data_IF_506041378351
#
_entry.id   IF_506041378351
#
_cell.length_a   1.000
_cell.length_b   1.000
_cell.length_c   1.000
_cell.angle_alpha   90.00
_cell.angle_beta   90.00
_cell.angle_gamma   90.00
#
_symmetry.space_group_name_H-M   'P 1'
#
loop_
_entity.id
_entity.type
_entity.pdbx_description
1 polymer ?
2 polymer ?
3 non-polymer ?
4 water ?
#
# COMPACT_ATOMS: atom_id res chain seq x y z
N UNK A 1 11.79 -11.88 -8.42
CA UNK A 1 11.27 -12.70 -7.34
C UNK A 1 10.16 -12.01 -6.52
N UNK A 2 9.39 -12.80 -5.78
CA UNK A 2 8.34 -12.24 -4.95
C UNK A 2 8.46 -12.61 -3.47
N UNK A 3 7.77 -11.82 -2.64
CA UNK A 3 7.77 -11.99 -1.19
C UNK A 3 6.58 -12.88 -0.73
N UNK A 4 6.87 -13.97 -0.03
CA UNK A 4 5.84 -14.94 0.40
C UNK A 4 5.85 -15.16 1.89
N UNK A 5 4.67 -15.37 2.49
CA UNK A 5 4.63 -15.78 3.89
C UNK A 5 4.86 -17.29 4.04
N UNK A 6 4.67 -17.82 5.25
CA UNK A 6 4.85 -19.26 5.47
C UNK A 6 3.69 -20.07 4.87
N UNK A 7 2.59 -19.40 4.58
CA UNK A 7 1.46 -20.03 3.92
C UNK A 7 1.59 -19.93 2.41
N UNK A 8 2.73 -19.45 1.93
CA UNK A 8 2.98 -19.32 0.50
C UNK A 8 2.15 -18.25 -0.21
N UNK A 9 1.56 -17.35 0.57
CA UNK A 9 0.82 -16.19 0.03
C UNK A 9 1.76 -14.99 -0.08
N UNK A 10 1.60 -14.23 -1.14
CA UNK A 10 2.38 -13.01 -1.32
C UNK A 10 2.10 -12.07 -0.15
N UNK A 11 3.13 -11.36 0.32
CA UNK A 11 3.01 -10.44 1.46
C UNK A 11 2.06 -9.29 1.14
N UNK A 12 1.21 -8.96 2.10
CA UNK A 12 0.21 -7.90 1.90
C UNK A 12 0.74 -6.54 2.37
N UNK A 13 0.42 -5.50 1.59
CA UNK A 13 0.80 -4.16 2.00
C UNK A 13 -0.09 -3.78 3.16
N UNK A 14 0.51 -3.36 4.28
CA UNK A 14 -0.28 -3.03 5.44
C UNK A 14 -0.59 -4.24 6.30
N UNK A 15 -0.11 -5.40 5.89
CA UNK A 15 -0.30 -6.62 6.64
C UNK A 15 0.52 -6.72 7.91
N UNK A 16 0.08 -7.60 8.82
CA UNK A 16 0.82 -7.87 10.04
C UNK A 16 1.36 -9.30 10.03
N UNK A 17 2.64 -9.44 10.35
CA UNK A 17 3.33 -10.71 10.33
C UNK A 17 4.24 -10.87 11.54
N UNK A 18 4.41 -12.11 11.98
CA UNK A 18 5.55 -12.43 12.81
C UNK A 18 6.75 -12.59 11.91
N UNK A 19 7.91 -12.14 12.39
CA UNK A 19 9.14 -12.25 11.64
C UNK A 19 9.99 -13.26 12.39
N UNK A 20 10.13 -14.44 11.80
CA UNK A 20 10.74 -15.56 12.49
C UNK A 20 12.05 -15.91 11.78
N UNK A 21 12.98 -16.52 12.51
CA UNK A 21 14.20 -17.02 11.85
C UNK A 21 13.84 -18.12 10.84
N UNK A 22 14.46 -18.05 9.65
CA UNK A 22 14.20 -19.01 8.58
C UNK A 22 14.75 -20.38 8.94
N UNK A 23 15.92 -20.36 9.56
CA UNK A 23 16.49 -21.56 10.14
C UNK A 23 15.89 -21.73 11.54
N UNK A 24 16.37 -22.71 12.28
CA UNK A 24 15.92 -22.88 13.65
C UNK A 24 16.99 -23.56 14.48
N UNK A 25 16.98 -23.30 15.78
CA UNK A 25 18.04 -23.75 16.66
C UNK A 25 18.51 -22.56 17.47
N UNK A 26 18.47 -21.38 16.87
CA UNK A 26 18.88 -20.18 17.57
C UNK A 26 17.83 -19.06 17.50
N UNK A 27 17.20 -18.81 18.65
CA UNK A 27 16.29 -17.69 18.80
C UNK A 27 14.92 -17.88 18.19
N UNK A 28 14.03 -16.94 18.52
CA UNK A 28 12.67 -16.94 18.01
C UNK A 28 12.37 -15.64 17.28
N UNK A 29 11.15 -15.16 17.39
CA UNK A 29 10.74 -14.00 16.60
C UNK A 29 11.30 -12.69 17.09
N UNK A 30 11.06 -11.64 16.31
CA UNK A 30 11.49 -10.30 16.69
C UNK A 30 10.54 -9.69 17.71
N UNK A 31 11.09 -8.89 18.61
CA UNK A 31 10.33 -8.28 19.69
C UNK A 31 11.09 -7.08 20.28
N UNK A 32 10.67 -6.58 21.43
CA UNK A 32 11.33 -5.42 22.03
C UNK A 32 12.14 -5.78 23.27
N UNK A 33 13.20 -5.01 23.54
CA UNK A 33 13.99 -5.21 24.76
C UNK A 33 14.72 -3.93 25.17
N UNK A 34 15.11 -3.87 26.43
CA UNK A 34 15.93 -2.76 26.91
C UNK A 34 17.37 -3.18 26.83
N UNK A 35 18.22 -2.29 26.32
CA UNK A 35 19.64 -2.51 26.38
C UNK A 35 20.35 -1.31 27.00
N UNK A 36 21.45 -1.57 27.71
CA UNK A 36 22.24 -0.50 28.28
C UNK A 36 21.53 0.31 29.35
N UNK A 37 21.33 1.59 29.09
CA UNK A 37 20.83 2.52 30.10
C UNK A 37 19.36 2.90 29.91
N UNK A 38 18.77 2.50 28.80
CA UNK A 38 17.37 2.87 28.54
C UNK A 38 16.40 2.20 29.53
N UNK A 39 15.42 2.97 29.98
CA UNK A 39 14.47 2.50 30.99
C UNK A 39 13.20 1.88 30.37
N UNK A 40 13.18 1.80 29.04
CA UNK A 40 11.99 1.41 28.30
C UNK A 40 12.41 0.65 27.04
N UNK A 41 11.81 -0.53 26.79
CA UNK A 41 12.20 -1.45 25.70
C UNK A 41 12.08 -0.81 24.31
N UNK A 42 13.17 -0.24 23.82
CA UNK A 42 13.15 0.50 22.57
C UNK A 42 14.01 -0.18 21.54
N UNK A 43 14.74 -1.22 21.95
CA UNK A 43 15.53 -1.99 20.99
C UNK A 43 14.79 -3.14 20.32
N UNK A 44 14.90 -3.22 19.00
CA UNK A 44 14.41 -4.39 18.28
C UNK A 44 15.43 -5.52 18.46
N UNK A 45 15.00 -6.60 19.09
CA UNK A 45 15.85 -7.78 19.31
C UNK A 45 15.13 -9.02 18.82
N UNK A 46 15.88 -10.12 18.77
CA UNK A 46 15.33 -11.43 18.49
C UNK A 46 15.19 -12.15 19.82
N UNK A 47 14.04 -12.77 20.02
CA UNK A 47 13.77 -13.52 21.24
C UNK A 47 14.81 -14.61 21.45
N UNK A 48 15.19 -14.84 22.69
CA UNK A 48 16.16 -15.87 22.99
C UNK A 48 15.53 -17.26 22.88
N UNK A 49 14.24 -17.35 23.22
CA UNK A 49 13.55 -18.63 23.28
C UNK A 49 12.99 -19.06 21.92
N UNK A 50 13.29 -20.29 21.49
CA UNK A 50 12.87 -20.78 20.18
C UNK A 50 11.35 -20.88 20.02
N UNK A 51 10.64 -21.01 21.13
CA UNK A 51 9.20 -21.24 21.08
C UNK A 51 8.42 -19.92 21.01
N UNK A 52 9.13 -18.82 21.15
CA UNK A 52 8.46 -17.53 21.21
C UNK A 52 8.36 -16.85 19.84
N UNK A 53 7.16 -16.37 19.49
CA UNK A 53 6.94 -15.73 18.19
C UNK A 53 7.21 -14.22 18.26
N UNK A 54 7.18 -13.70 19.48
CA UNK A 54 7.47 -12.29 19.72
C UNK A 54 6.30 -11.39 19.40
N UNK A 55 6.62 -10.23 18.85
CA UNK A 55 5.65 -9.18 18.60
C UNK A 55 5.53 -9.03 17.10
N UNK A 56 4.29 -9.06 16.58
CA UNK A 56 4.02 -8.98 15.14
C UNK A 56 4.30 -7.58 14.57
N UNK A 57 4.73 -7.54 13.30
CA UNK A 57 5.11 -6.31 12.63
C UNK A 57 4.13 -5.91 11.54
N UNK A 58 3.76 -4.64 11.51
CA UNK A 58 3.00 -4.09 10.39
C UNK A 58 4.00 -3.60 9.34
N UNK A 59 3.89 -4.12 8.12
CA UNK A 59 4.81 -3.78 7.05
C UNK A 59 4.00 -3.19 5.91
N UNK A 60 4.31 -1.95 5.56
CA UNK A 60 3.47 -1.23 4.63
C UNK A 60 4.29 -0.19 3.88
N UNK A 61 3.70 0.36 2.82
CA UNK A 61 4.33 1.37 2.02
C UNK A 61 3.20 2.31 1.67
N UNK A 62 3.51 3.60 1.52
CA UNK A 62 2.47 4.61 1.28
C UNK A 62 1.60 4.45 0.01
N UNK A 63 2.17 4.04 -1.13
CA UNK A 63 1.22 3.78 -2.23
C UNK A 63 0.27 2.60 -1.93
N UNK A 64 -0.97 2.73 -2.37
CA UNK A 64 -2.04 1.91 -1.82
C UNK A 64 -2.30 0.68 -2.65
N UNK A 65 -1.21 0.06 -3.08
CA UNK A 65 -1.24 -1.18 -3.83
C UNK A 65 -1.45 -2.25 -2.78
N UNK A 66 -1.98 -3.41 -3.17
CA UNK A 66 -2.41 -4.42 -2.20
C UNK A 66 -1.28 -5.26 -1.64
N UNK A 67 -0.18 -5.35 -2.38
CA UNK A 67 0.89 -6.29 -2.06
C UNK A 67 2.22 -5.59 -1.89
N UNK A 68 3.22 -6.37 -1.52
CA UNK A 68 4.58 -5.85 -1.39
C UNK A 68 5.55 -6.60 -2.27
N UNK A 69 6.53 -5.87 -2.82
CA UNK A 69 7.58 -6.44 -3.65
C UNK A 69 8.92 -5.97 -3.12
N UNK A 70 10.01 -6.70 -3.47
CA UNK A 70 11.39 -6.31 -3.15
C UNK A 70 11.77 -4.87 -3.56
N UNK A 71 10.99 -4.27 -4.46
CA UNK A 71 11.29 -2.95 -4.99
C UNK A 71 10.91 -1.83 -4.02
N UNK A 72 9.87 -2.10 -3.25
CA UNK A 72 9.22 -1.06 -2.46
C UNK A 72 10.00 -0.70 -1.20
N UNK A 73 10.17 0.59 -1.00
CA UNK A 73 10.68 1.10 0.27
C UNK A 73 9.61 0.94 1.33
N UNK A 74 9.97 0.32 2.45
CA UNK A 74 9.00 -0.10 3.46
C UNK A 74 9.12 0.64 4.78
N UNK A 75 7.95 0.91 5.33
CA UNK A 75 7.80 1.26 6.73
C UNK A 75 7.49 -0.01 7.50
N UNK A 76 8.20 -0.19 8.60
CA UNK A 76 7.99 -1.35 9.45
C UNK A 76 7.77 -0.83 10.85
N UNK A 77 6.73 -1.33 11.50
CA UNK A 77 6.44 -0.98 12.89
C UNK A 77 5.81 -2.14 13.64
N UNK A 78 6.30 -2.39 14.84
CA UNK A 78 5.65 -3.30 15.76
C UNK A 78 4.22 -2.88 16.11
N UNK A 79 3.35 -3.90 16.22
CA UNK A 79 1.97 -3.75 16.65
C UNK A 79 1.93 -3.44 18.16
N UNK A 80 0.83 -2.85 18.63
CA UNK A 80 0.80 -2.22 19.94
C UNK A 80 -0.10 -2.90 21.01
N UNK A 81 -0.13 -4.22 21.01
CA UNK A 81 -0.86 -5.00 21.97
C UNK A 81 -0.02 -5.25 23.21
N UNK A 82 -0.58 -5.00 24.36
CA UNK A 82 0.00 -5.44 25.59
C UNK A 82 1.40 -4.89 25.77
N UNK A 83 1.52 -3.58 25.69
CA UNK A 83 2.76 -2.92 25.81
C UNK A 83 3.09 -2.59 27.25
N UNK A 84 4.32 -2.28 27.55
CA UNK A 84 4.62 -1.75 28.89
C UNK A 84 4.02 -0.36 29.07
N UNK A 85 3.87 0.09 30.32
CA UNK A 85 3.33 1.42 30.62
C UNK A 85 4.10 2.52 29.86
N UNK A 86 5.41 2.30 29.69
CA UNK A 86 6.30 3.22 28.99
C UNK A 86 5.82 3.55 27.57
N UNK A 87 5.22 2.58 26.89
CA UNK A 87 4.90 2.74 25.46
C UNK A 87 3.41 2.81 25.26
N UNK A 88 2.70 2.78 26.37
CA UNK A 88 1.29 2.43 26.40
C UNK A 88 0.34 3.40 25.66
N UNK A 89 0.76 4.64 25.49
CA UNK A 89 -0.11 5.64 24.93
C UNK A 89 0.36 6.10 23.56
N UNK A 90 1.32 5.38 22.98
CA UNK A 90 1.78 5.67 21.61
C UNK A 90 0.93 4.91 20.61
N UNK A 91 0.55 5.59 19.52
CA UNK A 91 -0.22 4.97 18.44
C UNK A 91 0.62 3.98 17.65
N UNK A 92 1.64 4.48 16.97
CA UNK A 92 2.52 3.62 16.16
C UNK A 92 3.85 3.33 16.84
N UNK A 93 4.46 2.20 16.49
CA UNK A 93 5.82 1.87 16.97
C UNK A 93 6.77 1.58 15.80
N UNK A 94 7.14 2.64 15.06
CA UNK A 94 7.94 2.51 13.84
C UNK A 94 9.37 2.16 14.17
N UNK A 95 10.00 1.39 13.30
CA UNK A 95 11.40 1.06 13.41
C UNK A 95 12.20 2.20 12.81
N UNK A 96 13.33 2.48 13.43
CA UNK A 96 14.28 3.46 12.91
C UNK A 96 15.67 2.94 13.20
N UNK A 97 16.60 3.13 12.26
CA UNK A 97 18.02 2.78 12.50
C UNK A 97 18.73 3.94 13.19
N UNK A 98 19.41 3.65 14.29
CA UNK A 98 19.82 4.70 15.22
C UNK A 98 21.23 4.62 15.79
N UNK A 99 21.91 5.75 15.71
CA UNK A 99 23.21 5.91 16.33
C UNK A 99 24.35 5.49 15.43
N UNK A 100 25.55 5.65 15.99
CA UNK A 100 26.77 5.08 15.46
C UNK A 100 26.73 3.57 15.53
N UNK A 101 25.83 3.04 16.36
CA UNK A 101 25.70 1.60 16.53
C UNK A 101 24.91 0.97 15.40
N UNK A 102 24.15 1.80 14.68
CA UNK A 102 23.31 1.33 13.57
C UNK A 102 22.36 0.22 14.04
N UNK A 103 21.84 0.38 15.25
CA UNK A 103 20.89 -0.56 15.79
C UNK A 103 19.51 -0.19 15.28
N UNK A 104 18.66 -1.20 15.15
CA UNK A 104 17.27 -0.96 14.87
C UNK A 104 16.54 -0.71 16.20
N UNK A 105 15.91 0.46 16.28
CA UNK A 105 15.11 0.87 17.43
C UNK A 105 13.70 1.25 17.00
N UNK A 106 12.75 1.22 17.92
CA UNK A 106 11.45 1.87 17.69
C UNK A 106 11.55 3.37 18.01
N UNK A 107 10.96 4.21 17.16
CA UNK A 107 10.99 5.65 17.42
C UNK A 107 9.58 6.25 17.58
N UNK A 108 8.92 5.97 18.72
CA UNK A 108 7.52 6.35 19.00
C UNK A 108 7.18 7.84 18.89
N UNK A 109 8.17 8.72 19.05
CA UNK A 109 7.90 10.16 19.10
C UNK A 109 8.12 10.89 17.77
N UNK A 110 8.26 10.14 16.68
CA UNK A 110 8.35 10.74 15.34
C UNK A 110 7.62 9.91 14.28
N UNK A 114 9.70 12.27 5.83
CA UNK A 114 9.99 11.72 4.54
C UNK A 114 8.83 10.85 4.03
N UNK A 115 8.53 11.00 2.75
CA UNK A 115 7.57 10.16 2.01
C UNK A 115 7.67 8.63 2.28
N UNK A 116 8.79 8.01 1.94
CA UNK A 116 8.95 6.54 2.07
C UNK A 116 9.79 6.08 3.29
N UNK A 117 9.71 4.79 3.60
CA UNK A 117 10.53 4.19 4.64
C UNK A 117 11.91 3.80 4.13
N UNK A 118 12.74 3.30 5.04
CA UNK A 118 14.15 3.05 4.78
C UNK A 118 14.48 1.56 4.71
N UNK A 119 13.46 0.73 4.76
CA UNK A 119 13.67 -0.71 4.73
C UNK A 119 13.15 -1.35 3.43
N UNK A 120 13.79 -2.44 3.01
CA UNK A 120 13.25 -3.30 1.95
C UNK A 120 13.29 -4.76 2.42
N UNK A 121 12.44 -5.60 1.86
CA UNK A 121 12.58 -7.03 2.05
C UNK A 121 13.11 -7.64 0.77
N UNK A 122 14.18 -8.44 0.88
CA UNK A 122 14.82 -9.04 -0.29
C UNK A 122 14.91 -10.56 -0.13
N UNK A 123 14.76 -11.30 -1.25
CA UNK A 123 15.00 -12.76 -1.20
C UNK A 123 16.40 -13.06 -0.67
N UNK A 124 16.56 -14.20 -0.02
CA UNK A 124 17.85 -14.59 0.51
C UNK A 124 17.88 -16.10 0.63
N UNK A 125 18.57 -16.73 -0.33
CA UNK A 125 18.53 -18.18 -0.48
C UNK A 125 17.07 -18.59 -0.64
N UNK A 126 16.65 -19.61 0.12
CA UNK A 126 15.28 -20.09 0.03
C UNK A 126 14.30 -19.34 0.95
N UNK A 127 14.73 -18.21 1.51
CA UNK A 127 13.84 -17.37 2.32
C UNK A 127 14.04 -15.88 2.01
N UNK A 128 14.27 -15.05 3.04
CA UNK A 128 14.33 -13.58 2.90
C UNK A 128 15.23 -12.87 3.91
N UNK A 129 15.53 -11.62 3.62
CA UNK A 129 16.34 -10.81 4.53
C UNK A 129 15.83 -9.36 4.56
N UNK A 130 16.00 -8.68 5.69
CA UNK A 130 15.64 -7.26 5.79
C UNK A 130 16.86 -6.39 5.49
N UNK A 131 16.71 -5.43 4.58
CA UNK A 131 17.80 -4.50 4.28
C UNK A 131 17.38 -3.07 4.62
N UNK A 132 18.38 -2.26 4.96
CA UNK A 132 18.19 -0.88 5.31
C UNK A 132 18.77 -0.02 4.20
N UNK A 133 17.99 0.93 3.70
CA UNK A 133 18.43 1.77 2.61
C UNK A 133 18.55 3.24 3.05
N UNK A 134 19.79 3.68 3.25
CA UNK A 134 20.05 5.08 3.55
C UNK A 134 20.11 5.90 2.27
N UNK A 141 24.41 1.82 -0.09
CA UNK A 141 22.98 2.16 -0.12
C UNK A 141 22.16 1.18 0.74
N UNK A 142 21.92 -0.02 0.22
CA UNK A 142 21.20 -1.03 1.00
C UNK A 142 22.14 -1.98 1.74
N UNK A 143 21.95 -2.06 3.05
CA UNK A 143 22.75 -2.93 3.90
C UNK A 143 21.86 -3.93 4.64
N UNK A 144 22.31 -5.18 4.66
CA UNK A 144 21.62 -6.24 5.38
C UNK A 144 21.50 -5.90 6.86
N UNK A 145 20.37 -6.27 7.46
CA UNK A 145 20.22 -6.25 8.90
C UNK A 145 20.54 -7.64 9.45
N UNK A 146 21.38 -7.72 10.46
CA UNK A 146 21.68 -8.99 11.06
C UNK A 146 21.61 -8.92 12.57
N UNK A 147 22.01 -10.00 13.22
CA UNK A 147 22.00 -10.03 14.67
C UNK A 147 23.41 -9.83 15.22
N UNK A 148 23.53 -8.87 16.12
CA UNK A 148 24.76 -8.69 16.90
C UNK A 148 24.44 -8.94 18.35
N UNK A 149 25.10 -9.93 18.92
CA UNK A 149 24.78 -10.38 20.26
C UNK A 149 25.61 -9.56 21.21
N UNK A 150 24.99 -8.80 22.10
CA UNK A 150 25.77 -7.99 23.07
C UNK A 150 26.39 -8.86 24.17
N UNK A 151 27.14 -8.25 25.08
CA UNK A 151 27.80 -9.07 26.09
C UNK A 151 26.84 -9.60 27.17
N UNK A 152 25.57 -9.19 27.12
CA UNK A 152 24.57 -9.77 28.02
C UNK A 152 23.68 -10.76 27.28
N UNK A 153 24.15 -11.21 26.12
CA UNK A 153 23.48 -12.21 25.28
C UNK A 153 22.20 -11.74 24.60
N UNK A 154 21.86 -10.48 24.79
CA UNK A 154 20.77 -9.90 24.00
C UNK A 154 21.12 -9.91 22.52
N UNK A 155 20.12 -10.23 21.72
CA UNK A 155 20.29 -10.52 20.30
C UNK A 155 19.74 -9.37 19.48
N UNK A 156 20.54 -8.32 19.38
CA UNK A 156 20.14 -7.04 18.78
C UNK A 156 20.08 -7.10 17.27
N UNK A 157 18.96 -6.68 16.68
CA UNK A 157 18.91 -6.43 15.25
C UNK A 157 19.67 -5.14 14.92
N UNK A 158 20.80 -5.26 14.20
CA UNK A 158 21.59 -4.09 13.79
C UNK A 158 21.80 -4.08 12.30
N UNK A 159 22.28 -2.96 11.77
CA UNK A 159 22.79 -2.95 10.42
C UNK A 159 24.07 -3.80 10.41
N UNK A 160 24.15 -4.77 9.51
CA UNK A 160 25.26 -5.71 9.52
C UNK A 160 25.51 -6.30 8.14
N UNK A 161 26.14 -5.53 7.27
CA UNK A 161 26.40 -5.95 5.89
C UNK A 161 27.24 -7.22 5.77
N UNK A 162 26.78 -8.11 4.88
CA UNK A 162 27.44 -9.38 4.60
C UNK A 162 27.00 -10.51 5.52
N UNK A 163 26.19 -10.19 6.52
CA UNK A 163 25.76 -11.17 7.53
C UNK A 163 24.28 -10.99 7.90
N UNK A 164 23.38 -11.24 6.93
CA UNK A 164 21.96 -10.99 7.19
C UNK A 164 21.33 -12.07 8.09
N UNK A 165 20.32 -11.69 8.88
CA UNK A 165 19.46 -12.67 9.55
C UNK A 165 18.46 -13.15 8.50
N UNK A 166 18.33 -14.47 8.34
CA UNK A 166 17.38 -15.02 7.39
C UNK A 166 15.99 -15.18 8.04
N UNK A 167 15.02 -14.43 7.54
CA UNK A 167 13.70 -14.46 8.15
C UNK A 167 12.64 -15.08 7.24
N UNK A 168 11.50 -15.40 7.83
CA UNK A 168 10.31 -15.88 7.14
C UNK A 168 9.10 -15.23 7.81
N UNK A 169 8.07 -14.93 7.04
CA UNK A 169 6.94 -14.20 7.58
C UNK A 169 5.71 -15.07 7.83
N UNK A 170 5.17 -14.98 9.04
CA UNK A 170 3.96 -15.71 9.39
C UNK A 170 2.83 -14.73 9.70
N UNK A 171 1.65 -14.96 9.14
CA UNK A 171 0.52 -14.08 9.35
C UNK A 171 0.25 -14.03 10.84
N UNK A 172 -0.09 -12.86 11.37
CA UNK A 172 -0.47 -12.79 12.78
C UNK A 172 -1.95 -13.12 12.99
N UNK A 173 -2.76 -12.94 11.95
CA UNK A 173 -4.19 -13.22 12.03
C UNK A 173 -4.60 -14.37 11.11
N UNK A 174 -5.88 -14.44 10.75
CA UNK A 174 -6.46 -15.52 9.92
C UNK A 174 -6.44 -16.91 10.58
N UNK B 1 -11.45 0.20 0.92
CA UNK B 1 -12.13 1.37 1.48
C UNK B 1 -12.43 1.16 2.96
N UNK B 2 -11.99 2.11 3.77
CA UNK B 2 -12.30 2.14 5.20
C UNK B 2 -13.46 3.09 5.47
N UNK B 3 -14.49 2.60 6.15
CA UNK B 3 -15.59 3.45 6.59
C UNK B 3 -16.55 3.78 5.46
N UNK B 4 -16.55 2.91 4.45
CA UNK B 4 -17.46 3.05 3.34
C UNK B 4 -18.60 2.05 3.40
N UNK B 5 -19.23 1.84 2.25
CA UNK B 5 -20.43 1.02 2.15
C UNK B 5 -20.40 0.16 0.90
N UNK B 6 -21.27 -0.84 0.85
CA UNK B 6 -21.44 -1.67 -0.33
C UNK B 6 -22.06 -0.90 -1.50
N UNK B 7 -21.26 -0.63 -2.53
CA UNK B 7 -21.75 0.04 -3.73
C UNK B 7 -23.01 -0.63 -4.28
N UNK B 8 -23.00 -1.96 -4.30
CA UNK B 8 -24.08 -2.72 -4.91
C UNK B 8 -23.78 -3.04 -6.37
N UNK B 9 -24.47 -4.04 -6.91
CA UNK B 9 -24.22 -4.47 -8.29
C UNK B 9 -24.57 -3.36 -9.30
N UNK B 10 -23.73 -3.27 -10.34
CA UNK B 10 -23.90 -2.32 -11.45
C UNK B 10 -24.01 -0.81 -11.15
N UNK B 11 -23.68 -0.39 -9.93
CA UNK B 11 -23.70 1.04 -9.63
C UNK B 11 -22.39 1.70 -10.06
N UNK B 12 -21.30 0.94 -10.05
CA UNK B 12 -20.00 1.48 -10.49
C UNK B 12 -19.46 0.64 -11.64
N UNK B 13 -20.11 0.72 -12.80
CA UNK B 13 -19.85 -0.15 -13.95
C UNK B 13 -18.49 0.11 -14.62
N UNK B 14 -17.86 1.23 -14.28
CA UNK B 14 -16.58 1.63 -14.87
C UNK B 14 -15.39 1.12 -14.05
N UNK B 15 -15.67 0.54 -12.89
CA UNK B 15 -14.62 0.08 -12.01
C UNK B 15 -14.05 -1.27 -12.47
N UNK B 16 -12.74 -1.31 -12.69
CA UNK B 16 -12.06 -2.56 -13.04
C UNK B 16 -11.05 -3.00 -11.97
N UNK B 17 -10.72 -4.28 -12.02
CA UNK B 17 -9.77 -4.92 -11.13
C UNK B 17 -8.51 -5.23 -11.92
N UNK B 18 -7.34 -5.11 -11.30
CA UNK B 18 -6.09 -5.52 -11.90
C UNK B 18 -5.60 -6.74 -11.13
N UNK B 19 -5.26 -7.79 -11.87
CA UNK B 19 -4.95 -9.06 -11.26
C UNK B 19 -3.70 -9.67 -11.82
N UNK B 20 -3.07 -10.51 -10.99
CA UNK B 20 -1.99 -11.39 -11.44
C UNK B 20 -1.98 -12.60 -10.52
N UNK B 21 -3.14 -13.26 -10.43
CA UNK B 21 -3.38 -14.32 -9.46
C UNK B 21 -4.16 -13.73 -8.31
N UNK B 22 -3.69 -12.57 -7.86
CA UNK B 22 -4.35 -11.85 -6.79
C UNK B 22 -4.81 -10.52 -7.35
N UNK B 23 -5.80 -9.93 -6.70
CA UNK B 23 -6.15 -8.54 -6.93
C UNK B 23 -5.05 -7.70 -6.28
N UNK B 24 -4.45 -6.78 -7.06
CA UNK B 24 -3.48 -5.86 -6.48
C UNK B 24 -3.83 -4.36 -6.62
N UNK B 25 -4.55 -4.00 -7.69
CA UNK B 25 -5.03 -2.63 -7.85
C UNK B 25 -6.40 -2.59 -8.48
N UNK B 26 -6.93 -1.37 -8.60
CA UNK B 26 -8.14 -1.16 -9.36
C UNK B 26 -7.79 -0.22 -10.50
N UNK B 27 -8.79 0.19 -11.28
CA UNK B 27 -8.58 1.13 -12.36
C UNK B 27 -9.92 1.53 -12.93
N UNK B 28 -9.90 2.33 -14.00
CA UNK B 28 -11.15 2.89 -14.52
C UNK B 28 -11.22 2.78 -16.03
N UNK B 29 -12.33 2.26 -16.51
CA UNK B 29 -12.53 2.02 -17.92
C UNK B 29 -12.99 3.31 -18.57
N UNK B 30 -12.22 3.86 -19.51
CA UNK B 30 -12.58 5.14 -20.12
C UNK B 30 -13.14 5.02 -21.55
N UNK B 31 -12.86 3.90 -22.20
CA UNK B 31 -13.54 3.47 -23.43
C UNK B 31 -13.39 1.96 -23.51
N UNK B 32 -13.96 1.34 -24.53
CA UNK B 32 -14.00 -0.13 -24.62
C UNK B 32 -12.63 -0.82 -24.56
N UNK B 33 -11.57 -0.12 -24.94
CA UNK B 33 -10.23 -0.70 -24.99
C UNK B 33 -9.21 -0.15 -23.98
N UNK B 34 -9.56 0.89 -23.24
CA UNK B 34 -8.59 1.56 -22.37
C UNK B 34 -9.02 1.74 -20.92
N UNK B 35 -8.09 1.37 -20.03
CA UNK B 35 -8.26 1.53 -18.59
C UNK B 35 -7.23 2.54 -18.10
N UNK B 36 -7.63 3.39 -17.15
CA UNK B 36 -6.72 4.24 -16.39
C UNK B 36 -6.45 3.68 -14.98
N UNK B 37 -5.19 3.70 -14.55
CA UNK B 37 -4.83 3.20 -13.23
C UNK B 37 -3.64 3.99 -12.71
N UNK B 38 -3.06 3.52 -11.61
CA UNK B 38 -1.85 4.16 -11.08
C UNK B 38 -0.58 3.58 -11.71
N UNK B 39 0.41 4.45 -11.90
CA UNK B 39 1.70 4.03 -12.40
C UNK B 39 2.47 3.12 -11.44
N UNK B 40 2.26 3.22 -10.13
CA UNK B 40 2.95 2.32 -9.21
C UNK B 40 2.25 0.96 -9.19
N UNK B 41 1.15 0.84 -9.91
CA UNK B 41 0.52 -0.47 -10.11
C UNK B 41 1.10 -1.24 -11.28
N UNK B 42 2.09 -0.68 -11.98
CA UNK B 42 2.63 -1.36 -13.14
C UNK B 42 3.25 -2.71 -12.81
N UNK B 43 2.90 -3.71 -13.61
CA UNK B 43 3.71 -4.91 -13.75
C UNK B 43 3.33 -5.54 -15.08
N UNK B 44 4.26 -6.30 -15.66
CA UNK B 44 4.01 -6.98 -16.93
C UNK B 44 2.93 -8.06 -16.79
N UNK B 45 2.15 -8.23 -17.86
CA UNK B 45 1.15 -9.29 -17.90
C UNK B 45 0.03 -9.09 -16.90
N UNK B 46 -0.55 -7.90 -16.90
CA UNK B 46 -1.72 -7.64 -16.09
C UNK B 46 -2.98 -8.26 -16.72
N UNK B 47 -3.77 -8.95 -15.90
CA UNK B 47 -5.09 -9.44 -16.29
C UNK B 47 -6.14 -8.46 -15.79
N UNK B 48 -7.00 -7.98 -16.67
CA UNK B 48 -8.06 -7.05 -16.25
C UNK B 48 -9.44 -7.68 -16.07
N UNK B 49 -10.07 -7.41 -14.93
CA UNK B 49 -11.41 -7.91 -14.67
C UNK B 49 -12.48 -6.82 -14.66
N UNK B 50 -13.42 -6.92 -15.60
CA UNK B 50 -14.52 -5.97 -15.75
C UNK B 50 -15.84 -6.65 -15.41
N UNK B 51 -16.75 -5.92 -14.75
CA UNK B 51 -18.07 -6.43 -14.47
C UNK B 51 -18.12 -7.15 -13.14
N UNK B 52 -17.04 -6.99 -12.38
CA UNK B 52 -16.90 -7.64 -11.09
C UNK B 52 -17.67 -6.89 -10.00
N UNK B 53 -18.21 -7.66 -9.07
CA UNK B 53 -18.73 -7.08 -7.83
C UNK B 53 -18.21 -7.93 -6.70
N UNK B 54 -18.71 -9.16 -6.65
CA UNK B 54 -18.21 -10.18 -5.74
C UNK B 54 -16.99 -10.89 -6.32
N UNK B 55 -15.90 -10.93 -5.55
CA UNK B 55 -14.63 -11.46 -6.00
C UNK B 55 -14.53 -12.98 -5.88
N UNK B 56 -15.40 -13.56 -5.05
CA UNK B 56 -15.46 -15.00 -4.85
C UNK B 56 -16.44 -15.64 -5.84
N UNK B 57 -17.09 -14.79 -6.62
CA UNK B 57 -18.11 -15.20 -7.56
C UNK B 57 -17.67 -14.90 -9.00
N UNK B 58 -17.90 -15.84 -9.91
CA UNK B 58 -17.73 -15.56 -11.32
C UNK B 58 -19.07 -15.14 -11.93
N UNK B 59 -19.31 -13.82 -11.97
CA UNK B 59 -20.55 -13.27 -12.49
C UNK B 59 -20.62 -13.41 -14.03
N UNK B 60 -21.82 -13.32 -14.59
CA UNK B 60 -22.02 -13.57 -16.01
C UNK B 60 -21.60 -12.41 -16.91
N UNK B 61 -21.82 -11.19 -16.43
CA UNK B 61 -21.38 -10.00 -17.15
C UNK B 61 -19.89 -9.73 -16.94
N UNK B 62 -19.29 -10.49 -16.03
CA UNK B 62 -17.85 -10.40 -15.80
C UNK B 62 -17.07 -10.63 -17.08
N UNK B 63 -16.00 -9.85 -17.27
CA UNK B 63 -15.10 -10.04 -18.39
C UNK B 63 -13.64 -10.10 -17.91
N UNK B 64 -12.90 -11.07 -18.44
CA UNK B 64 -11.50 -11.30 -18.08
C UNK B 64 -10.66 -11.10 -19.35
N UNK B 65 -9.92 -10.00 -19.39
CA UNK B 65 -9.18 -9.60 -20.57
C UNK B 65 -7.77 -9.21 -20.15
N UNK B 66 -6.77 -9.72 -20.85
CA UNK B 66 -5.39 -9.39 -20.53
C UNK B 66 -5.03 -8.05 -21.16
N UNK B 67 -4.17 -7.30 -20.47
CA UNK B 67 -3.59 -6.09 -21.04
C UNK B 67 -2.68 -6.42 -22.23
N UNK B 68 -2.64 -5.54 -23.22
CA UNK B 68 -1.69 -5.68 -24.34
C UNK B 68 -0.65 -4.54 -24.38
N UNK B 69 -0.96 -3.45 -23.71
CA UNK B 69 -0.01 -2.37 -23.51
C UNK B 69 -0.28 -1.78 -22.14
N UNK B 70 0.77 -1.62 -21.34
CA UNK B 70 0.67 -0.91 -20.06
C UNK B 70 1.62 0.29 -20.11
N UNK B 71 1.06 1.45 -20.45
CA UNK B 71 1.83 2.69 -20.67
C UNK B 71 1.90 3.61 -19.43
N UNK B 72 3.08 3.72 -18.84
CA UNK B 72 3.30 4.54 -17.65
C UNK B 72 3.61 5.98 -18.10
N UNK B 73 3.19 6.99 -17.33
CA UNK B 73 3.47 8.39 -17.72
C UNK B 73 4.97 8.58 -17.92
N UNK B 74 5.37 9.30 -18.98
CA UNK B 74 6.79 9.49 -19.23
C UNK B 74 7.53 10.08 -18.01
N UNK B 75 6.82 10.88 -17.23
CA UNK B 75 7.42 11.61 -16.11
C UNK B 75 7.10 11.02 -14.74
N UNK B 76 6.60 9.80 -14.69
CA UNK B 76 6.33 9.18 -13.41
C UNK B 76 7.62 9.03 -12.62
N UNK B 77 7.63 9.57 -11.40
CA UNK B 77 8.78 9.51 -10.49
C UNK B 77 8.43 8.53 -9.37
N UNK B 78 9.12 7.39 -9.31
CA UNK B 78 8.80 6.39 -8.29
C UNK B 78 9.14 6.88 -6.88
N UNK B 79 9.97 7.91 -6.78
CA UNK B 79 10.39 8.46 -5.48
C UNK B 79 9.47 9.55 -4.91
N UNK B 80 8.82 10.33 -5.76
CA UNK B 80 7.95 11.40 -5.28
C UNK B 80 6.47 11.07 -5.48
N UNK B 81 6.22 10.03 -6.27
CA UNK B 81 4.89 9.68 -6.75
C UNK B 81 4.22 10.74 -7.65
N UNK B 82 4.98 11.74 -8.11
CA UNK B 82 4.41 12.69 -9.06
C UNK B 82 4.11 12.02 -10.42
N UNK B 83 3.04 12.44 -11.09
CA UNK B 83 2.58 11.80 -12.34
C UNK B 83 2.27 10.30 -12.22
N UNK B 84 1.63 9.91 -11.11
CA UNK B 84 1.36 8.50 -10.82
C UNK B 84 0.13 8.00 -11.59
N UNK B 85 0.25 7.97 -12.92
CA UNK B 85 -0.84 7.52 -13.78
C UNK B 85 -0.33 6.54 -14.83
N UNK B 86 -1.18 5.57 -15.18
CA UNK B 86 -0.84 4.55 -16.16
C UNK B 86 -2.04 4.28 -17.04
N UNK B 87 -1.79 4.05 -18.32
CA UNK B 87 -2.85 3.64 -19.25
C UNK B 87 -2.65 2.19 -19.67
N UNK B 88 -3.70 1.41 -19.58
CA UNK B 88 -3.65 0.02 -19.98
C UNK B 88 -4.53 -0.22 -21.20
N UNK B 89 -3.95 -0.78 -22.25
CA UNK B 89 -4.69 -1.19 -23.46
C UNK B 89 -5.12 -2.65 -23.35
N UNK B 90 -6.42 -2.89 -23.45
CA UNK B 90 -6.95 -4.26 -23.40
C UNK B 90 -6.74 -5.02 -24.72
N UNK B 91 -6.35 -6.30 -24.62
CA UNK B 91 -6.02 -7.14 -25.79
C UNK B 91 -7.16 -7.25 -26.81
N UNK B 92 -8.39 -7.06 -26.35
CA UNK B 92 -9.53 -6.86 -27.24
C UNK B 92 -10.62 -6.00 -26.57
N UNK B 93 -11.43 -5.35 -27.40
CA UNK B 93 -12.49 -4.47 -26.93
C UNK B 93 -13.48 -5.17 -26.00
N UNK B 94 -13.72 -4.57 -24.84
CA UNK B 94 -14.67 -5.12 -23.88
C UNK B 94 -16.12 -4.88 -24.31
N UNK B 95 -17.02 -5.76 -23.86
CA UNK B 95 -18.44 -5.65 -24.18
C UNK B 95 -19.16 -4.70 -23.23
N UNK B 96 -19.68 -3.61 -23.76
CA UNK B 96 -20.29 -2.58 -22.94
C UNK B 96 -21.78 -2.80 -22.74
N UNK B 97 -22.17 -3.01 -21.48
CA UNK B 97 -23.57 -3.17 -21.09
C UNK B 97 -23.87 -2.31 -19.86
N UNK B 98 -24.79 -2.76 -19.02
CA UNK B 98 -25.12 -2.00 -17.81
C UNK B 98 -24.15 -2.32 -16.65
N UNK B 99 -23.53 -3.49 -16.72
CA UNK B 99 -22.58 -3.90 -15.71
C UNK B 99 -21.16 -3.42 -16.09
N UNK B 100 -20.94 -3.25 -17.39
CA UNK B 100 -19.66 -2.71 -17.86
C UNK B 100 -19.90 -1.48 -18.73
N UNK B 101 -19.36 -0.34 -18.31
CA UNK B 101 -19.56 0.91 -19.02
C UNK B 101 -18.39 1.87 -18.74
N UNK B 102 -18.26 2.91 -19.56
CA UNK B 102 -17.17 3.87 -19.41
C UNK B 102 -17.46 4.95 -18.36
N UNK B 103 -16.42 5.71 -18.03
CA UNK B 103 -16.58 6.95 -17.29
C UNK B 103 -15.91 8.05 -18.11
N UNK B 104 -16.51 9.23 -18.13
CA UNK B 104 -15.95 10.36 -18.85
C UNK B 104 -14.69 10.94 -18.18
N UNK B 105 -13.72 11.34 -18.99
CA UNK B 105 -12.62 12.17 -18.52
C UNK B 105 -13.21 13.55 -18.31
N UNK B 106 -12.59 14.35 -17.43
CA UNK B 106 -13.18 15.67 -17.18
C UNK B 106 -12.81 16.69 -18.25
N UNK B 107 -13.65 17.72 -18.43
CA UNK B 107 -13.28 18.85 -19.26
C UNK B 107 -12.50 19.87 -18.44
N UNK B 108 -12.81 19.98 -17.15
CA UNK B 108 -12.08 20.86 -16.26
C UNK B 108 -11.90 20.24 -14.88
N UNK B 109 -11.03 20.86 -14.07
CA UNK B 109 -10.71 20.32 -12.75
C UNK B 109 -11.86 20.52 -11.76
N UNK B 110 -11.99 19.59 -10.82
CA UNK B 110 -13.05 19.71 -9.83
C UNK B 110 -12.59 20.66 -8.75
N UNK B 111 -13.54 21.34 -8.12
CA UNK B 111 -13.22 22.29 -7.08
C UNK B 111 -13.36 21.65 -5.70
N UNK B 112 -12.65 22.21 -4.73
CA UNK B 112 -12.71 21.78 -3.34
C UNK B 112 -14.15 21.83 -2.84
N UNK B 113 -14.49 20.89 -1.99
CA UNK B 113 -15.86 20.74 -1.53
C UNK B 113 -16.72 19.83 -2.40
N UNK B 114 -16.25 19.53 -3.61
CA UNK B 114 -17.00 18.61 -4.49
C UNK B 114 -17.03 17.22 -3.87
N UNK B 115 -18.23 16.64 -3.73
CA UNK B 115 -18.38 15.28 -3.23
C UNK B 115 -18.07 14.27 -4.33
N UNK B 116 -17.20 13.31 -4.01
CA UNK B 116 -16.78 12.31 -4.99
C UNK B 116 -17.07 10.91 -4.49
N UNK B 117 -17.29 9.99 -5.43
CA UNK B 117 -17.43 8.58 -5.11
C UNK B 117 -16.10 7.85 -5.37
N UNK B 118 -15.52 7.30 -4.32
CA UNK B 118 -14.31 6.50 -4.49
C UNK B 118 -14.65 5.04 -4.17
N UNK B 119 -14.10 4.10 -4.94
CA UNK B 119 -14.48 2.70 -4.86
C UNK B 119 -13.29 1.75 -4.97
N UNK B 120 -13.41 0.59 -4.35
CA UNK B 120 -12.35 -0.41 -4.41
C UNK B 120 -12.67 -1.69 -3.66
N UNK B 121 -11.82 -2.68 -3.85
CA UNK B 121 -11.93 -3.95 -3.14
C UNK B 121 -10.81 -4.01 -2.13
N UNK B 122 -10.24 -2.86 -1.81
CA UNK B 122 -9.12 -2.80 -0.89
C UNK B 122 -9.46 -3.05 0.56
N UNK B 123 -8.42 -3.06 1.38
CA UNK B 123 -8.54 -3.24 2.83
C UNK B 123 -9.57 -2.29 3.53
N UNK B 124 -10.34 -2.86 4.46
CA UNK B 124 -11.36 -2.11 5.19
C UNK B 124 -10.95 -1.79 6.63
N UNK B 125 -9.74 -2.20 7.03
CA UNK B 125 -9.25 -1.84 8.35
C UNK B 125 -8.11 -0.80 8.31
N UNK B 126 -7.94 -0.09 9.42
CA UNK B 126 -6.93 0.94 9.51
C UNK B 126 -5.66 0.37 10.13
N UNK B 127 -5.80 -0.79 10.77
CA UNK B 127 -4.66 -1.50 11.36
C UNK B 127 -4.85 -3.01 11.19
N UNK B 128 -3.90 -3.64 10.49
CA UNK B 128 -4.09 -5.01 10.07
C UNK B 128 -4.94 -4.99 8.80
N UNK B 129 -5.23 -6.16 8.26
CA UNK B 129 -5.88 -6.25 6.95
C UNK B 129 -7.23 -6.96 6.96
N UNK B 130 -8.15 -6.46 6.14
CA UNK B 130 -9.45 -7.07 5.96
C UNK B 130 -9.98 -6.74 4.57
N UNK B 131 -10.04 -7.72 3.68
CA UNK B 131 -10.56 -7.47 2.34
C UNK B 131 -12.02 -7.85 2.26
N UNK B 132 -12.79 -7.05 1.51
CA UNK B 132 -14.22 -7.29 1.27
C UNK B 132 -14.47 -8.23 0.10
N UNK B 133 -15.56 -9.00 0.17
CA UNK B 133 -15.96 -9.86 -0.95
C UNK B 133 -16.57 -9.01 -2.05
N UNK B 134 -17.25 -7.94 -1.64
CA UNK B 134 -17.96 -7.07 -2.56
C UNK B 134 -17.27 -5.72 -2.66
N UNK B 135 -17.52 -5.00 -3.75
CA UNK B 135 -16.93 -3.67 -3.94
C UNK B 135 -17.42 -2.68 -2.87
N UNK B 136 -16.52 -1.85 -2.36
CA UNK B 136 -16.88 -0.87 -1.35
C UNK B 136 -16.77 0.52 -1.95
N UNK B 137 -17.62 1.43 -1.46
CA UNK B 137 -17.73 2.79 -1.96
C UNK B 137 -17.61 3.76 -0.79
N UNK B 138 -17.26 5.00 -1.10
CA UNK B 138 -17.23 6.04 -0.11
C UNK B 138 -17.41 7.38 -0.80
N UNK B 139 -18.29 8.21 -0.26
CA UNK B 139 -18.33 9.59 -0.71
C UNK B 139 -17.38 10.46 0.16
N UNK B 140 -16.64 11.35 -0.50
CA UNK B 140 -15.58 12.11 0.15
C UNK B 140 -15.44 13.47 -0.53
N UNK B 141 -15.37 14.55 0.28
CA UNK B 141 -15.22 15.86 -0.36
C UNK B 141 -13.77 16.02 -0.84
N UNK B 142 -13.59 16.78 -1.91
CA UNK B 142 -12.25 17.18 -2.32
C UNK B 142 -11.82 18.29 -1.36
N UNK B 143 -10.63 18.15 -0.74
CA UNK B 143 -10.10 19.18 0.17
C UNK B 143 -9.31 20.24 -0.59
N UNK B 144 -9.21 21.44 -0.01
CA UNK B 144 -8.45 22.52 -0.64
C UNK B 144 -6.98 22.18 -0.68
N UNK B 145 -6.22 22.83 -1.56
CA UNK B 145 -4.80 22.55 -1.69
C UNK B 145 -4.06 22.89 -0.40
N UNK B 146 -4.50 23.98 0.25
CA UNK B 146 -3.90 24.46 1.50
C UNK B 146 -4.03 23.42 2.64
N UNK B 147 -5.23 22.85 2.78
CA UNK B 147 -5.43 21.76 3.71
C UNK B 147 -4.53 20.58 3.34
N UNK B 148 -4.45 20.29 2.04
CA UNK B 148 -3.74 19.11 1.58
C UNK B 148 -2.23 19.19 1.86
N UNK B 149 -1.65 20.37 1.65
CA UNK B 149 -0.23 20.58 1.90
C UNK B 149 0.09 20.72 3.38
N UNK B 150 -0.93 21.03 4.18
CA UNK B 150 -0.73 21.12 5.62
C UNK B 150 -0.66 19.72 6.20
N UNK B 151 -1.40 18.82 5.57
CA UNK B 151 -1.39 17.41 5.95
C UNK B 151 -0.11 16.72 5.49
N UNK B 152 0.36 17.06 4.29
CA UNK B 152 1.54 16.42 3.73
C UNK B 152 2.56 17.46 3.26
N UNK B 153 3.29 18.05 4.21
CA UNK B 153 4.20 19.17 3.92
C UNK B 153 5.36 18.76 3.01
N UNK B 154 5.53 19.51 1.93
CA UNK B 154 6.55 19.22 0.95
C UNK B 154 6.30 18.02 0.05
N UNK B 155 5.14 17.36 0.19
CA UNK B 155 4.94 16.11 -0.52
C UNK B 155 3.84 16.16 -1.59
N UNK B 156 3.10 17.26 -1.60
CA UNK B 156 1.99 17.44 -2.52
C UNK B 156 2.44 18.26 -3.73
N UNK B 157 2.43 17.64 -4.90
CA UNK B 157 2.80 18.34 -6.12
C UNK B 157 1.55 18.94 -6.75
N UNK B 158 1.71 19.59 -7.90
CA UNK B 158 0.59 20.18 -8.61
C UNK B 158 -0.35 19.11 -9.20
N UNK B 159 0.11 17.87 -9.25
CA UNK B 159 -0.67 16.79 -9.82
C UNK B 159 -1.33 15.86 -8.80
N UNK B 160 -1.42 16.34 -7.56
CA UNK B 160 -2.06 15.58 -6.48
C UNK B 160 -3.14 16.44 -5.81
N UNK B 161 -4.17 15.79 -5.31
CA UNK B 161 -5.15 16.48 -4.46
C UNK B 161 -5.59 15.58 -3.31
N UNK B 162 -6.02 16.20 -2.22
CA UNK B 162 -6.54 15.45 -1.09
C UNK B 162 -8.06 15.41 -1.16
N UNK B 163 -8.60 14.27 -0.74
CA UNK B 163 -10.01 14.06 -0.59
C UNK B 163 -10.13 13.19 0.64
N UNK B 164 -11.24 13.34 1.34
CA UNK B 164 -11.50 12.52 2.52
C UNK B 164 -11.90 13.35 3.71
N UNK B 165 -11.42 12.95 4.88
CA UNK B 165 -11.82 13.57 6.13
C UNK B 165 -10.61 13.72 7.05
N UNK B 166 -10.39 14.94 7.56
CA UNK B 166 -9.24 15.22 8.42
C UNK B 166 -9.42 14.66 9.84
N UNK B 167 -10.66 14.42 10.25
CA UNK B 167 -10.95 13.73 11.50
C UNK B 167 -10.51 12.26 11.46
N UNK B 168 -10.63 11.63 10.29
CA UNK B 168 -10.28 10.24 10.11
C UNK B 168 -11.51 9.35 9.95
N UNK B 169 -11.32 8.03 9.99
CA UNK B 169 -12.43 7.10 9.97
C UNK B 169 -12.98 6.70 8.60
N UNK B 170 -12.82 7.56 7.61
CA UNK B 170 -13.25 7.26 6.26
C UNK B 170 -12.14 7.58 5.24
N UNK B 171 -11.63 6.55 4.54
CA UNK B 171 -10.57 6.77 3.54
C UNK B 171 -10.40 5.58 2.60
N UNK B 172 -9.75 5.78 1.45
CA UNK B 172 -9.29 4.63 0.68
C UNK B 172 -8.15 3.94 1.45
N UNK B 173 -7.70 2.79 0.96
CA UNK B 173 -6.72 2.01 1.71
C UNK B 173 -5.99 1.07 0.77
N UNK B 174 -5.17 0.20 1.35
CA UNK B 174 -4.35 -0.68 0.55
C UNK B 174 -5.19 -1.64 -0.28
N UNK B 175 -4.92 -1.65 -1.58
CA UNK B 175 -5.71 -2.42 -2.52
C UNK B 175 -6.57 -1.54 -3.42
N UNK B 176 -6.78 -0.29 -2.99
CA UNK B 176 -7.64 0.61 -3.75
C UNK B 176 -6.89 1.43 -4.82
N UNK B 177 -5.56 1.34 -4.84
CA UNK B 177 -4.72 2.08 -5.78
C UNK B 177 -5.21 1.91 -7.22
N UNK B 178 -5.23 3.01 -7.96
CA UNK B 178 -5.60 2.96 -9.36
C UNK B 178 -7.08 3.16 -9.56
N UNK B 179 -7.84 2.93 -8.49
CA UNK B 179 -9.28 3.06 -8.50
C UNK B 179 -9.82 4.47 -8.72
N UNK B 180 -11.09 4.56 -9.13
CA UNK B 180 -11.65 5.87 -9.49
C UNK B 180 -11.99 6.81 -8.33
N UNK B 181 -11.78 8.09 -8.58
CA UNK B 181 -12.47 9.14 -7.82
C UNK B 181 -13.35 9.86 -8.82
N UNK B 182 -14.66 9.72 -8.67
CA UNK B 182 -15.59 10.30 -9.64
C UNK B 182 -16.41 11.38 -9.00
N UNK B 183 -16.38 12.58 -9.59
CA UNK B 183 -17.09 13.74 -9.05
C UNK B 183 -17.99 14.30 -10.13
N UNK B 184 -19.29 14.36 -9.87
CA UNK B 184 -20.23 14.92 -10.86
C UNK B 184 -20.17 14.14 -12.18
N UNK B 185 -19.89 12.85 -12.09
CA UNK B 185 -19.84 11.97 -13.26
C UNK B 185 -18.57 12.02 -14.11
N UNK B 186 -17.54 12.73 -13.63
CA UNK B 186 -16.27 12.76 -14.34
C UNK B 186 -15.21 12.07 -13.51
N UNK B 187 -14.25 11.45 -14.19
CA UNK B 187 -13.10 10.84 -13.56
C UNK B 187 -12.08 11.92 -13.19
N UNK B 188 -12.04 12.33 -11.93
CA UNK B 188 -11.26 13.49 -11.52
C UNK B 188 -10.00 13.08 -10.78
N UNK B 189 -9.97 11.84 -10.30
CA UNK B 189 -8.84 11.37 -9.53
C UNK B 189 -8.56 9.89 -9.63
N UNK B 190 -7.35 9.51 -9.24
CA UNK B 190 -6.95 8.11 -9.12
C UNK B 190 -6.41 7.84 -7.74
N UNK B 191 -6.91 6.81 -7.07
CA UNK B 191 -6.37 6.46 -5.76
C UNK B 191 -4.85 6.34 -5.88
N UNK B 192 -4.11 7.13 -5.08
CA UNK B 192 -2.66 7.06 -5.15
C UNK B 192 -1.98 6.62 -3.85
N UNK B 193 -2.01 7.48 -2.85
CA UNK B 193 -1.28 7.17 -1.64
C UNK B 193 -1.83 7.92 -0.45
N UNK B 194 -1.31 7.56 0.71
CA UNK B 194 -1.59 8.27 1.94
C UNK B 194 -0.63 7.74 2.99
N UNK B 195 -0.66 8.31 4.19
CA UNK B 195 0.11 7.80 5.31
C UNK B 195 -0.84 6.97 6.17
N UNK B 196 -0.72 5.65 6.11
CA UNK B 196 -1.71 4.78 6.70
C UNK B 196 -3.04 4.90 5.99
N UNK B 197 -4.11 4.53 6.70
CA UNK B 197 -5.48 4.60 6.19
C UNK B 197 -6.40 5.21 7.25
N UNK B 198 -7.21 6.19 6.85
CA UNK B 198 -8.25 6.77 7.70
C UNK B 198 -7.74 7.37 9.01
N UNK B 199 -6.49 7.80 9.02
CA UNK B 199 -5.91 8.38 10.23
C UNK B 199 -6.09 9.89 10.21
N UNK B 200 -6.17 10.47 11.40
CA UNK B 200 -6.50 11.89 11.58
C UNK B 200 -5.47 12.83 10.94
N UNK B 201 -5.97 13.79 10.18
CA UNK B 201 -5.18 14.79 9.45
C UNK B 201 -4.28 14.17 8.37
N UNK B 202 -4.55 12.90 8.04
CA UNK B 202 -3.85 12.19 6.99
C UNK B 202 -4.81 11.66 5.92
N UNK B 203 -5.41 12.57 5.13
CA UNK B 203 -6.38 12.14 4.13
C UNK B 203 -5.68 11.39 3.00
N UNK B 204 -6.46 10.73 2.15
CA UNK B 204 -5.88 10.06 1.00
C UNK B 204 -5.38 11.11 0.04
N UNK B 205 -4.38 10.75 -0.75
CA UNK B 205 -3.86 11.62 -1.81
C UNK B 205 -4.13 10.97 -3.18
N UNK B 206 -4.58 11.78 -4.14
CA UNK B 206 -5.08 11.27 -5.42
C UNK B 206 -4.43 11.98 -6.61
N UNK B 207 -4.15 11.22 -7.66
CA UNK B 207 -3.62 11.79 -8.89
C UNK B 207 -4.66 12.65 -9.61
N UNK B 208 -4.29 13.89 -9.90
CA UNK B 208 -5.21 14.87 -10.47
C UNK B 208 -5.37 14.65 -11.96
N UNK B 209 -6.33 13.79 -12.32
CA UNK B 209 -6.61 13.41 -13.69
C UNK B 209 -6.77 14.56 -14.70
N UNK B 210 -7.37 15.66 -14.27
CA UNK B 210 -7.64 16.78 -15.18
C UNK B 210 -6.37 17.34 -15.84
N UNK B 211 -5.23 17.16 -15.19
CA UNK B 211 -3.93 17.56 -15.77
C UNK B 211 -3.41 16.60 -16.82
N UNK B 212 -4.13 15.51 -17.10
CA UNK B 212 -3.60 14.48 -17.97
C UNK B 212 -4.50 14.10 -19.12
N UNK B 213 -5.59 14.84 -19.31
CA UNK B 213 -6.55 14.53 -20.36
C UNK B 213 -5.89 14.55 -21.73
N UNK B 214 -5.08 15.58 -21.98
CA UNK B 214 -4.31 15.68 -23.23
C UNK B 214 -3.42 14.47 -23.47
N UNK B 215 -2.63 14.13 -22.46
CA UNK B 215 -1.71 13.01 -22.57
C UNK B 215 -2.47 11.71 -22.82
N UNK B 216 -3.56 11.52 -22.08
CA UNK B 216 -4.41 10.34 -22.24
C UNK B 216 -4.94 10.22 -23.67
N UNK B 217 -5.59 11.28 -24.17
CA UNK B 217 -6.17 11.27 -25.50
C UNK B 217 -5.10 11.10 -26.59
N UNK B 218 -3.93 11.69 -26.37
CA UNK B 218 -2.83 11.60 -27.32
C UNK B 218 -2.27 10.19 -27.37
N UNK B 219 -2.15 9.59 -26.19
CA UNK B 219 -1.60 8.26 -26.04
C UNK B 219 -2.51 7.20 -26.65
N UNK B 220 -3.82 7.39 -26.47
CA UNK B 220 -4.83 6.52 -27.05
C UNK B 220 -4.80 6.55 -28.57
N UNK B 221 -4.69 7.75 -29.14
CA UNK B 221 -4.62 7.90 -30.59
C UNK B 221 -3.35 7.30 -31.24
N UNK B 222 -2.27 7.20 -30.48
CA UNK B 222 -0.99 6.74 -31.02
C UNK B 222 -0.77 5.25 -30.79
N UNK B 223 -1.64 4.64 -30.00
CA UNK B 223 -1.57 3.21 -29.72
C UNK B 223 -2.90 2.51 -30.02
#
# INVERSE_FOLDING_TARGET
KELLDSDGDILRNGGTYYILPALRGKGGGLELAKTGDETCPLNVVQARSETKRGRPAIIWTPPRIAILTPAFYLNIEFQTRDLPACLEEYSRLPWKVEGESQEVKIAPKEEEQHLFGSFKIKPYRDDYKLVYCEGNSDDDSCKDLGISIDDENNRLLVVKDGDPLAVRFVKAHRRG
IVGGYTCGANTVPYQVSLNSGYHFCGGSLINSQWVVSAAHCYKSGIQVRLGEDNINVVEGNEQFISASKSIVHPSYNSNTLNNDIMLIKLKSAASLNSRVASISLPTSCASAGTQCLISGWGNTKSSGTSYPDVLKCLKAPILSDSSCKSAYPGQITSNMFCAGYLEGGKDSCQGDSGGPVVCSGKLQGIVSWGSGCAQKNKPGVYTKVCNYVSWIKQTIASN
#
